data_IF_629097476300
#
_entry.id   IF_629097476300
#
_cell.length_a   1.000
_cell.length_b   1.000
_cell.length_c   1.000
_cell.angle_alpha   90.00
_cell.angle_beta   90.00
_cell.angle_gamma   90.00
#
_symmetry.space_group_name_H-M   'P 1'
#
loop_
_entity.id
_entity.type
_entity.pdbx_description
1 polymer ?
#
# COMPACT_ATOMS: atom_id res chain seq x y z
N UNK A 1 -11.64 2.32 -8.53
CA UNK A 1 -10.89 1.60 -7.44
C UNK A 1 -10.95 2.22 -6.34
N UNK A 2 -10.74 3.10 -6.15
CA UNK A 2 -10.21 3.41 -4.50
C UNK A 2 -11.58 3.89 -3.52
N UNK A 3 -12.43 3.94 -4.61
CA UNK A 3 -14.05 4.31 -4.41
C UNK A 3 -14.40 3.76 -3.56
N UNK A 4 -14.53 1.55 -3.52
CA UNK A 4 -15.07 1.02 -3.40
C UNK A 4 -14.19 0.83 -1.76
N UNK A 5 -12.74 1.06 -1.61
CA UNK A 5 -12.19 0.70 -0.77
C UNK A 5 -12.19 1.62 0.27
N UNK A 6 -12.55 3.20 0.29
CA UNK A 6 -11.98 4.22 1.37
C UNK A 6 -13.48 4.17 2.22
N UNK A 7 -14.31 3.77 2.04
CA UNK A 7 -15.66 3.70 3.04
C UNK A 7 -15.73 2.49 3.88
N UNK A 8 -14.68 1.72 3.89
CA UNK A 8 -14.65 0.14 4.19
C UNK A 8 -12.96 0.67 5.25
N UNK A 9 -12.06 1.25 4.94
CA UNK A 9 -11.40 1.90 5.89
C UNK A 9 -11.42 3.01 6.81
N UNK A 10 -11.13 2.88 8.23
CA UNK A 10 -11.15 3.85 9.00
C UNK A 10 -9.42 4.37 9.34
N UNK A 11 -8.34 3.67 8.89
CA UNK A 11 -7.02 3.96 8.87
C UNK A 11 -6.25 3.12 8.40
N UNK A 12 -4.87 3.91 7.71
CA UNK A 12 -4.29 2.77 7.28
C UNK A 12 -2.54 3.47 7.60
N UNK A 13 -1.53 2.46 7.71
CA UNK A 13 -0.24 2.94 8.48
C UNK A 13 0.95 1.82 7.35
N UNK A 14 1.78 2.44 7.53
CA UNK A 14 3.06 1.67 6.88
C UNK A 14 3.62 1.01 8.27
N UNK A 15 3.76 -0.28 8.00
CA UNK A 15 5.02 -0.79 9.10
C UNK A 15 6.45 -1.02 9.32
N UNK A 16 6.76 -1.29 7.77
CA UNK A 16 7.90 -1.34 7.14
C UNK A 16 8.83 -0.04 6.15
N UNK A 17 9.53 -0.25 5.76
CA UNK A 17 9.89 0.47 4.92
C UNK A 17 9.95 -0.21 3.42
N UNK A 18 9.63 0.44 2.28
CA UNK A 18 8.73 -0.11 1.10
C UNK A 18 9.96 -1.37 0.30
N UNK A 19 9.52 -1.82 -0.36
CA UNK A 19 10.70 -2.60 -0.61
C UNK A 19 10.48 -2.73 -2.28
N UNK A 20 11.25 -1.85 -3.29
CA UNK A 20 11.50 -1.70 -5.06
C UNK A 20 11.74 -3.10 -5.75
N UNK A 21 10.97 -2.45 -7.13
CA UNK A 21 11.44 -3.39 -8.17
C UNK A 21 12.66 -3.28 -8.50
N UNK A 22 13.23 -3.63 -8.46
CA UNK A 22 14.74 -3.95 -9.26
C UNK A 22 14.44 -3.66 -11.12
N UNK A 23 13.98 -2.42 -11.46
CA UNK A 23 13.88 -2.34 -13.30
C UNK A 23 14.45 -0.93 -13.23
N UNK A 24 14.90 -0.92 -14.79
CA UNK A 24 15.39 0.45 -15.45
C UNK A 24 13.98 0.79 -16.29
N UNK A 25 13.01 0.27 -16.34
CA UNK A 25 11.80 1.13 -17.06
C UNK A 25 10.66 1.53 -16.65
N UNK A 26 10.15 0.42 -14.94
CA UNK A 26 9.42 0.83 -14.33
C UNK A 26 9.38 1.68 -12.44
N UNK A 27 9.06 2.42 -12.31
CA UNK A 27 9.15 2.42 -10.76
C UNK A 27 8.29 1.97 -9.98
N UNK A 28 8.28 0.52 -9.62
CA UNK A 28 7.83 0.10 -9.12
C UNK A 28 7.80 -0.44 -7.40
N UNK A 29 6.88 -0.52 -6.67
CA UNK A 29 6.64 -1.25 -5.36
C UNK A 29 7.28 -2.69 -5.77
N UNK A 30 7.50 -3.49 -5.06
CA UNK A 30 7.59 -4.98 -4.69
C UNK A 30 6.88 -5.69 -3.75
N UNK A 31 6.82 -4.73 -2.41
CA UNK A 31 5.81 -4.84 -1.11
C UNK A 31 6.34 -3.62 -0.25
N UNK A 32 4.79 -3.34 -0.01
CA UNK A 32 4.37 -2.67 1.35
C UNK A 32 3.31 -2.61 1.89
N UNK A 33 4.49 -3.18 3.12
CA UNK A 33 3.39 -3.63 4.32
C UNK A 33 2.94 -2.41 4.77
N UNK A 34 1.69 -2.78 5.29
CA UNK A 34 0.78 -1.85 5.59
C UNK A 34 0.15 -2.27 6.58
N UNK A 35 -0.03 -2.10 8.11
CA UNK A 35 -1.64 -2.52 8.71
C UNK A 35 -2.72 -1.77 8.93
N UNK A 36 -3.80 -2.12 8.74
CA UNK A 36 -5.16 -1.75 7.56
C UNK A 36 -6.44 -1.84 9.49
N UNK A 37 -6.98 -0.56 9.40
CA UNK A 37 -8.05 -0.50 10.45
C UNK A 37 -9.36 -0.15 9.82
N UNK A 38 -10.23 -0.92 9.70
CA UNK A 38 -11.47 -1.25 9.01
C UNK A 38 -12.33 -0.32 9.88
N UNK A 39 -13.61 0.03 8.95
CA UNK A 39 -14.38 0.96 9.57
C UNK A 39 -15.46 0.02 9.99
#
# INVERSE_FOLDING_TARGET
MFEELLPRLSDIRRTAEPRYVRSNFVNGLKELAVEVTLA
#
